data_IF_374000681020
#
_entry.id   IF_374000681020
#
_cell.length_a   1.000
_cell.length_b   1.000
_cell.length_c   1.000
_cell.angle_alpha   90.00
_cell.angle_beta   90.00
_cell.angle_gamma   90.00
#
_symmetry.space_group_name_H-M   'P 1'
#
loop_
_entity.id
_entity.type
_entity.pdbx_description
1 polymer ?
#
# COMPACT_ATOMS: atom_id res chain seq x y z
N UNK A 1 -8.70 -23.44 -14.91
CA UNK A 1 -7.85 -24.61 -14.38
C UNK A 1 -6.92 -23.62 -13.35
N UNK A 2 -6.83 -23.41 -12.07
CA UNK A 2 -6.61 -22.48 -11.06
C UNK A 2 -5.06 -22.73 -11.46
N UNK A 3 -3.76 -21.90 -11.52
CA UNK A 3 -2.54 -21.47 -10.88
C UNK A 3 -2.47 -22.90 -9.99
N UNK A 4 -1.79 -23.62 -10.42
CA UNK A 4 -1.09 -24.60 -8.91
C UNK A 4 -0.31 -23.78 -8.37
N UNK A 5 -0.10 -23.57 -6.90
CA UNK A 5 0.00 -22.70 -6.05
C UNK A 5 1.04 -23.72 -5.53
N UNK A 6 1.16 -24.64 -5.54
CA UNK A 6 1.79 -25.97 -4.53
C UNK A 6 3.12 -25.97 -4.42
N UNK A 7 3.79 -25.32 -5.48
CA UNK A 7 5.02 -25.27 -5.58
C UNK A 7 5.89 -24.31 -5.08
N UNK A 8 5.28 -23.01 -5.01
CA UNK A 8 5.29 -21.47 -4.27
C UNK A 8 4.76 -22.34 -2.22
N UNK A 9 4.13 -22.75 -2.16
CA UNK A 9 3.72 -23.53 -1.03
C UNK A 9 4.25 -24.14 -0.71
N UNK A 10 4.90 -25.41 -1.13
CA UNK A 10 5.98 -25.59 -1.10
C UNK A 10 7.40 -25.05 -0.09
N UNK A 11 7.67 -24.28 -1.24
CA UNK A 11 8.89 -23.41 -1.06
C UNK A 11 8.77 -22.64 0.26
N UNK A 12 7.71 -22.46 1.03
CA UNK A 12 7.31 -21.71 1.70
C UNK A 12 7.10 -22.52 2.91
N UNK A 13 7.01 -23.70 2.58
CA UNK A 13 7.19 -24.70 4.24
C UNK A 13 8.18 -24.47 4.12
N UNK A 14 8.98 -25.33 3.35
CA UNK A 14 10.57 -25.65 3.31
C UNK A 14 11.26 -23.97 4.40
N UNK A 15 11.10 -23.27 4.15
CA UNK A 15 11.74 -21.94 4.43
C UNK A 15 11.20 -21.28 5.93
N UNK A 16 9.64 -21.22 5.78
CA UNK A 16 9.06 -20.58 7.43
C UNK A 16 8.91 -22.00 8.16
N UNK A 17 8.67 -23.13 8.01
CA UNK A 17 8.88 -24.40 8.73
C UNK A 17 9.63 -24.32 9.25
N UNK A 18 11.24 -23.59 9.05
CA UNK A 18 12.99 -23.88 9.70
C UNK A 18 12.67 -22.70 11.04
N UNK A 19 12.06 -21.59 10.28
CA UNK A 19 12.00 -20.54 10.86
C UNK A 19 10.77 -20.59 12.46
N UNK A 20 9.89 -21.36 12.31
CA UNK A 20 9.02 -21.89 12.92
C UNK A 20 9.12 -22.50 14.04
N UNK A 21 10.30 -23.48 13.79
CA UNK A 21 11.40 -24.66 14.63
C UNK A 21 12.12 -24.19 15.28
N UNK A 22 13.41 -22.76 14.35
CA UNK A 22 13.88 -22.82 15.31
C UNK A 22 13.55 -21.85 16.53
N UNK A 23 12.63 -20.99 16.12
CA UNK A 23 11.69 -20.38 17.39
C UNK A 23 11.79 -20.68 18.60
N UNK A 24 10.72 -21.58 18.48
CA UNK A 24 10.04 -22.83 19.38
C UNK A 24 11.01 -23.60 20.34
N UNK A 25 12.63 -23.94 19.97
CA UNK A 25 13.54 -24.63 20.35
C UNK A 25 14.07 -23.70 21.54
N UNK A 26 13.85 -22.59 21.84
CA UNK A 26 14.28 -21.59 23.03
C UNK A 26 13.27 -21.43 24.30
N UNK A 27 12.60 -22.37 23.94
CA UNK A 27 10.99 -21.59 25.50
C UNK A 27 10.50 -20.73 24.59
N UNK A 28 10.74 -20.17 23.51
CA UNK A 28 10.01 -19.15 22.64
C UNK A 28 8.09 -18.74 23.12
N UNK A 29 7.37 -17.88 23.95
CA UNK A 29 6.37 -17.72 23.75
C UNK A 29 5.86 -17.89 22.07
N UNK A 30 4.52 -17.62 21.93
CA UNK A 30 3.66 -17.84 20.70
C UNK A 30 4.09 -16.62 19.84
N UNK A 31 4.24 -15.31 20.67
CA UNK A 31 4.42 -14.23 19.92
C UNK A 31 5.79 -13.89 19.58
N UNK A 32 6.98 -14.65 20.43
CA UNK A 32 8.68 -14.45 19.55
C UNK A 32 8.44 -15.24 17.95
N UNK A 33 7.50 -16.58 17.94
CA UNK A 33 7.32 -17.23 16.93
C UNK A 33 6.65 -16.06 15.71
N UNK A 34 6.02 -15.96 16.06
CA UNK A 34 5.13 -14.66 15.30
C UNK A 34 5.67 -13.50 14.98
N UNK A 35 6.76 -13.05 15.79
CA UNK A 35 7.71 -11.72 15.58
C UNK A 35 9.01 -12.37 14.70
N UNK A 36 9.32 -13.72 14.72
CA UNK A 36 9.72 -14.17 13.91
C UNK A 36 9.83 -14.57 12.08
N UNK A 37 8.57 -15.19 11.92
CA UNK A 37 7.90 -14.97 10.88
C UNK A 37 7.78 -13.61 10.21
N UNK A 38 6.93 -12.76 11.20
CA UNK A 38 6.71 -11.42 10.47
C UNK A 38 7.61 -10.68 9.78
N UNK A 39 9.07 -10.90 10.61
CA UNK A 39 10.40 -9.92 10.26
C UNK A 39 10.52 -10.92 9.35
N UNK A 40 10.82 -12.32 9.57
CA UNK A 40 11.11 -12.95 8.07
C UNK A 40 10.61 -12.71 6.85
N UNK A 41 9.14 -12.51 6.51
CA UNK A 41 8.21 -11.75 5.23
C UNK A 41 8.74 -10.73 5.12
N UNK A 42 8.68 -9.71 5.93
CA UNK A 42 9.00 -8.22 5.89
C UNK A 42 10.11 -8.00 5.15
N UNK A 43 11.07 -9.13 5.23
CA UNK A 43 12.39 -8.88 4.57
C UNK A 43 12.62 -9.43 3.61
N UNK A 44 11.43 -9.71 2.95
CA UNK A 44 11.37 -10.77 1.55
C UNK A 44 12.07 -11.93 1.72
N UNK A 45 12.76 -12.66 2.25
CA UNK A 45 12.89 -14.28 2.14
C UNK A 45 12.53 -14.91 1.16
N UNK A 46 11.31 -15.07 0.64
CA UNK A 46 11.06 -15.35 -0.57
C UNK A 46 9.78 -14.12 -1.24
N UNK A 47 10.17 -14.36 -2.34
CA UNK A 47 9.55 -13.80 -3.24
C UNK A 47 8.46 -14.46 -3.63
N UNK A 48 7.09 -13.41 -3.73
CA UNK A 48 6.16 -13.75 -4.25
C UNK A 48 5.77 -13.70 -6.03
N UNK A 49 5.36 -15.21 -6.50
CA UNK A 49 4.87 -15.32 -7.65
C UNK A 49 3.60 -14.26 -8.25
N UNK A 50 3.53 -12.93 -7.95
CA UNK A 50 2.38 -11.93 -8.25
C UNK A 50 2.41 -12.05 -9.37
N UNK A 51 3.27 -12.07 -10.52
CA UNK A 51 3.45 -11.92 -12.07
C UNK A 51 2.14 -13.44 -12.45
N UNK A 52 2.90 -14.55 -12.20
CA UNK A 52 1.67 -15.54 -12.73
C UNK A 52 0.59 -15.13 -12.41
N UNK A 53 0.25 -14.91 -10.75
CA UNK A 53 -1.23 -15.09 -10.56
C UNK A 53 -1.83 -14.06 -11.15
N UNK A 54 -1.16 -12.59 -11.50
CA UNK A 54 -1.77 -11.63 -12.20
C UNK A 54 -2.34 -12.23 -13.51
N UNK A 55 -1.19 -12.99 -14.15
CA UNK A 55 -1.47 -13.16 -15.64
C UNK A 55 -2.90 -14.21 -15.49
N UNK A 56 -2.90 -15.14 -14.44
CA UNK A 56 -3.99 -16.29 -14.27
C UNK A 56 -5.49 -15.20 -13.89
N UNK A 57 -5.26 -14.32 -13.46
CA UNK A 57 -6.89 -13.32 -13.39
C UNK A 57 -6.83 -12.73 -14.51
N UNK A 58 -5.79 -12.33 -15.22
CA UNK A 58 -6.55 -11.60 -16.61
C UNK A 58 -6.95 -12.54 -17.60
N UNK A 59 -6.63 -13.97 -17.38
CA UNK A 59 -7.21 -15.01 -18.32
C UNK A 59 -8.97 -15.79 -17.96
N UNK A 60 -8.93 -15.04 -16.35
CA UNK A 60 -10.14 -15.91 -16.36
C UNK A 60 -11.76 -14.69 -16.18
N UNK A 61 -10.97 -13.40 -15.95
CA UNK A 61 -12.13 -12.35 -15.52
C UNK A 61 -12.40 -12.28 -14.09
N UNK A 62 -11.60 -12.87 -13.53
CA UNK A 62 -12.36 -13.38 -12.05
C UNK A 62 -12.58 -11.91 -11.28
N UNK A 63 -13.09 -10.99 -11.35
CA UNK A 63 -12.81 -9.77 -10.10
C UNK A 63 -12.66 -10.03 -8.83
N UNK A 64 -13.58 -11.19 -7.95
CA UNK A 64 -13.04 -11.40 -6.80
C UNK A 64 -11.64 -12.06 -6.35
N UNK A 65 -11.43 -12.80 -7.25
CA UNK A 65 -10.25 -13.28 -7.45
C UNK A 65 -8.97 -12.41 -7.78
N UNK A 66 -9.10 -11.39 -8.58
CA UNK A 66 -8.17 -10.02 -8.77
C UNK A 66 -8.02 -9.21 -7.24
N UNK A 67 -9.31 -9.18 -6.93
CA UNK A 67 -9.41 -8.21 -5.63
C UNK A 67 -8.48 -9.01 -4.62
N UNK A 68 -8.73 -9.77 -4.11
CA UNK A 68 -8.11 -10.92 -2.92
C UNK A 68 -6.24 -10.65 -3.32
N UNK A 69 -5.91 -10.67 -4.82
CA UNK A 69 -4.74 -11.29 -4.60
C UNK A 69 -4.48 -9.78 -4.76
N UNK A 70 -4.64 -8.15 -5.11
CA UNK A 70 -4.26 -6.83 -4.59
C UNK A 70 -4.29 -6.60 -3.31
N UNK A 71 -5.13 -7.49 -2.16
CA UNK A 71 -5.34 -7.40 -0.54
C UNK A 71 -4.05 -8.47 -0.66
N UNK A 72 -4.15 -9.38 -0.76
CA UNK A 72 -3.45 -10.28 -0.03
C UNK A 72 -1.38 -10.07 -0.42
N UNK A 73 -1.55 -9.37 -1.63
CA UNK A 73 0.07 -8.42 -1.93
C UNK A 73 0.41 -7.10 -1.29
N UNK A 74 -0.86 -6.13 -1.16
CA UNK A 74 -0.74 -4.73 -0.26
C UNK A 74 -0.71 -5.35 0.99
N UNK A 75 -1.20 -6.39 2.01
CA UNK A 75 -1.08 -7.16 2.93
C UNK A 75 0.47 -7.38 3.27
N UNK A 76 1.25 -8.11 2.22
CA UNK A 76 2.51 -8.50 2.43
C UNK A 76 3.85 -7.43 2.33
N UNK A 77 3.18 -6.40 1.64
CA UNK A 77 4.13 -4.95 1.27
C UNK A 77 4.05 -4.12 2.59
N UNK A 78 2.91 -4.73 3.09
CA UNK A 78 3.26 -3.58 4.71
C UNK A 78 3.22 -4.45 6.08
N UNK A 79 3.55 -5.64 5.85
CA UNK A 79 4.41 -5.92 6.96
C UNK A 79 5.65 -5.45 7.76
N UNK A 80 5.30 -5.12 8.93
CA UNK A 80 6.37 -4.19 9.76
C UNK A 80 7.70 -5.01 9.90
N UNK A 81 8.89 -4.25 10.25
CA UNK A 81 10.00 -4.78 11.13
C UNK A 81 11.57 -4.82 9.59
N UNK A 82 10.92 -4.40 8.78
CA UNK A 82 11.87 -3.76 7.87
C UNK A 82 12.59 -2.12 7.71
N UNK A 83 13.30 -2.04 8.80
CA UNK A 83 13.70 -0.17 8.94
C UNK A 83 13.86 0.19 7.76
N UNK A 84 12.90 1.06 7.25
CA UNK A 84 13.41 2.21 6.22
C UNK A 84 14.04 3.75 6.18
N UNK A 85 14.05 4.45 5.36
CA UNK A 85 14.87 5.61 5.95
C UNK A 85 13.86 6.63 5.94
N UNK A 86 12.44 6.93 6.21
CA UNK A 86 11.34 7.59 5.57
C UNK A 86 10.67 7.91 7.35
N UNK A 87 9.48 8.68 7.12
CA UNK A 87 8.69 9.00 7.93
C UNK A 87 7.64 7.81 7.73
N UNK A 88 6.39 8.18 7.81
CA UNK A 88 5.09 7.67 7.73
C UNK A 88 4.87 7.61 5.92
N UNK A 89 4.96 8.19 5.39
CA UNK A 89 4.92 8.06 4.12
C UNK A 89 5.50 7.45 3.28
N UNK A 90 5.88 6.40 4.38
CA UNK A 90 6.90 5.09 3.18
C UNK A 90 6.06 4.42 3.21
N UNK A 91 4.71 3.95 3.21
CA UNK A 91 3.85 2.99 3.04
C UNK A 91 2.83 3.74 2.17
N UNK A 92 2.90 5.26 1.80
CA UNK A 92 1.64 5.82 1.23
C UNK A 92 1.25 4.97 0.06
N UNK A 93 1.61 5.26 -0.78
CA UNK A 93 1.56 3.86 -2.15
C UNK A 93 0.68 2.90 -1.68
N UNK A 94 0.92 2.02 -1.11
CA UNK A 94 0.08 0.92 -0.67
C UNK A 94 -1.37 1.36 0.00
N UNK A 95 -1.72 2.87 0.26
CA UNK A 95 -2.75 2.90 0.68
C UNK A 95 -3.80 3.04 -1.13
N UNK A 96 -3.24 3.24 -1.63
CA UNK A 96 -4.00 3.47 -3.25
C UNK A 96 -3.97 1.34 -3.61
N UNK A 97 -3.15 0.81 -3.28
CA UNK A 97 -3.72 -0.48 -3.54
C UNK A 97 -4.75 -0.61 -2.35
N UNK A 98 -4.79 -0.55 -1.38
CA UNK A 98 -5.95 -0.73 -0.36
C UNK A 98 -6.86 0.20 -0.80
N UNK A 99 -7.14 1.11 -1.15
CA UNK A 99 -8.38 1.89 -1.43
C UNK A 99 -8.81 0.88 -2.75
N UNK A 100 -7.93 0.17 -4.43
CA UNK A 100 -8.36 -0.35 -4.90
C UNK A 100 -8.83 -1.94 -4.38
N UNK A 101 -8.60 -2.23 -3.41
CA UNK A 101 -9.28 -3.49 -3.06
C UNK A 101 -10.34 -3.70 -1.80
N UNK A 102 -10.40 -2.22 -1.77
CA UNK A 102 -11.83 -1.73 -0.67
C UNK A 102 -11.16 -2.20 0.99
N UNK A 103 -10.55 -2.14 1.25
CA UNK A 103 -9.62 -1.92 2.67
C UNK A 103 -9.81 -0.89 2.67
N UNK A 104 -10.47 0.43 3.20
CA UNK A 104 -10.39 1.77 2.65
C UNK A 104 -9.86 1.88 4.44
N UNK A 105 -10.02 1.06 5.49
CA UNK A 105 -9.65 1.48 7.02
C UNK A 105 -8.32 1.70 7.07
N UNK A 106 -7.31 0.82 6.29
CA UNK A 106 -5.79 0.96 6.33
C UNK A 106 -5.47 2.59 6.39
N UNK A 107 -6.37 3.27 5.61
CA UNK A 107 -5.86 4.96 5.43
C UNK A 107 -5.21 5.28 7.18
N UNK A 108 -6.39 5.17 7.66
CA UNK A 108 -6.09 5.59 9.14
C UNK A 108 -5.25 4.98 10.23
N UNK A 109 -4.35 3.89 9.95
CA UNK A 109 -3.41 3.02 10.52
C UNK A 109 -2.30 3.56 10.08
N UNK A 110 -2.14 3.40 8.64
CA UNK A 110 -0.88 4.36 7.89
C UNK A 110 -0.60 5.60 8.03
N UNK A 111 -1.61 6.89 8.09
CA UNK A 111 -1.63 8.05 7.93
C UNK A 111 -2.66 8.14 8.97
N UNK A 112 -2.43 8.00 10.46
CA UNK A 112 -3.28 8.25 11.47
C UNK A 112 -3.00 10.00 11.83
N UNK A 113 -4.01 10.36 11.86
CA UNK A 113 -4.54 11.69 12.04
C UNK A 113 -3.62 12.95 13.23
N UNK A 114 -3.14 11.89 14.15
CA UNK A 114 -2.29 12.27 15.68
C UNK A 114 -0.78 12.65 15.25
N UNK A 115 -0.16 12.06 13.83
CA UNK A 115 1.19 12.17 13.66
C UNK A 115 1.51 13.65 12.57
N UNK A 116 0.01 14.21 12.32
CA UNK A 116 1.10 15.63 11.61
C UNK A 116 1.04 15.48 10.77
N UNK A 117 2.19 16.16 9.25
CA UNK A 117 2.51 16.06 8.47
C UNK A 117 3.41 15.19 8.22
N UNK A 118 2.96 14.66 7.28
CA UNK A 118 4.93 13.86 6.83
C UNK A 118 6.12 15.11 6.28
N UNK A 119 7.21 14.61 7.11
CA UNK A 119 8.19 15.86 6.72
C UNK A 119 9.48 15.09 5.87
N UNK A 120 9.78 14.35 5.71
CA UNK A 120 10.90 13.42 5.19
C UNK A 120 10.47 12.24 4.58
N UNK A 121 11.14 12.31 3.35
CA UNK A 121 10.87 10.75 2.36
C UNK A 121 11.52 11.46 0.59
N UNK A 122 10.69 10.42 -0.09
CA UNK A 122 10.78 10.62 -1.56
C UNK A 122 9.82 12.05 -1.58
N UNK A 123 10.22 13.17 -1.93
CA UNK A 123 9.20 14.24 -2.68
C UNK A 123 7.70 13.77 -2.90
N UNK A 124 7.47 12.82 -3.58
CA UNK A 124 6.12 12.60 -4.05
C UNK A 124 5.24 11.97 -2.87
N UNK A 125 5.87 10.96 -2.34
CA UNK A 125 5.33 10.39 -1.03
C UNK A 125 4.61 11.56 -0.25
N UNK A 126 5.91 11.89 0.12
CA UNK A 126 5.79 13.52 0.80
C UNK A 126 4.49 14.30 0.60
N UNK A 127 4.38 14.73 -0.78
CA UNK A 127 3.46 15.66 -1.15
C UNK A 127 2.24 14.57 -0.76
N UNK A 128 2.16 13.57 -1.70
CA UNK A 128 1.48 12.69 -1.68
C UNK A 128 0.20 12.85 -0.73
N UNK A 129 1.15 11.91 0.79
CA UNK A 129 0.51 11.84 1.97
C UNK A 129 -0.21 12.60 2.41
N UNK A 130 0.56 14.08 2.15
CA UNK A 130 0.30 15.19 3.17
C UNK A 130 -1.31 15.54 2.43
N UNK A 131 -1.49 15.71 1.21
CA UNK A 131 -2.81 16.21 0.46
C UNK A 131 -3.54 15.12 0.74
N UNK A 132 -3.62 13.85 0.59
CA UNK A 132 -4.75 12.48 0.77
C UNK A 132 -4.94 12.83 1.91
N UNK A 133 -3.73 12.67 3.31
CA UNK A 133 -4.46 13.62 4.60
C UNK A 133 -5.37 14.26 5.04
N UNK A 134 -4.74 15.35 4.14
CA UNK A 134 -5.69 16.38 4.85
C UNK A 134 -7.06 16.37 3.82
N UNK A 135 -6.99 16.29 2.68
CA UNK A 135 -8.49 15.94 2.05
C UNK A 135 -9.50 14.96 3.13
N UNK A 136 -8.98 13.71 3.38
CA UNK A 136 -9.40 12.67 3.95
C UNK A 136 -10.39 12.87 5.46
N UNK A 137 -9.20 13.56 6.08
CA UNK A 137 -9.55 14.05 7.61
C UNK A 137 -10.75 15.55 7.74
N UNK A 138 -10.66 15.93 6.28
CA UNK A 138 -11.21 17.54 5.87
C UNK A 138 -10.65 18.21 7.21
N UNK A 139 -8.78 18.57 7.08
CA UNK A 139 -8.18 19.12 8.01
C UNK A 139 -7.84 20.36 7.34
N UNK A 140 -8.86 21.94 7.34
CA UNK A 140 -8.34 22.26 6.55
C UNK A 140 -7.24 23.33 7.31
N UNK A 141 -6.92 22.96 8.02
CA UNK A 141 -5.30 24.04 8.78
C UNK A 141 -4.23 23.32 7.83
N UNK A 142 -4.12 22.47 7.52
CA UNK A 142 -3.41 21.01 6.92
C UNK A 142 -3.84 21.77 5.47
N UNK A 143 -4.79 21.88 4.95
CA UNK A 143 -5.09 21.65 3.67
C UNK A 143 -4.36 22.37 2.47
N UNK A 144 -4.26 23.69 3.05
CA UNK A 144 -3.60 24.86 2.67
C UNK A 144 -2.17 24.69 1.88
N UNK A 145 -1.54 24.32 2.91
CA UNK A 145 -0.09 24.04 2.83
C UNK A 145 0.12 23.13 2.09
N UNK A 146 -0.69 21.37 2.09
CA UNK A 146 -0.66 20.52 1.25
C UNK A 146 -0.90 20.76 -0.48
N UNK A 147 -2.14 21.90 -0.40
CA UNK A 147 -2.35 22.15 -1.84
C UNK A 147 -1.33 22.82 -2.60
N UNK A 148 -0.58 23.64 -1.86
CA UNK A 148 0.53 24.28 -1.84
C UNK A 148 2.13 23.75 -2.28
N UNK A 149 2.15 22.86 -1.75
CA UNK A 149 2.86 21.91 -2.13
C UNK A 149 2.62 20.95 -3.42
N UNK A 150 1.45 20.56 -3.32
CA UNK A 150 0.91 19.36 -4.48
C UNK A 150 0.92 20.35 -5.61
N UNK A 151 0.43 21.69 -5.86
CA UNK A 151 0.16 22.30 -7.23
C UNK A 151 1.80 22.94 -7.83
N UNK A 152 3.23 22.74 -6.65
CA UNK A 152 4.14 23.05 -7.23
C UNK A 152 4.59 21.85 -7.38
N UNK A 153 4.62 20.54 -7.05
CA UNK A 153 4.92 19.37 -7.37
C UNK A 153 4.49 18.81 -8.90
N UNK A 154 3.05 19.16 -9.06
CA UNK A 154 2.73 19.06 -10.45
C UNK A 154 3.45 19.46 -11.43
N UNK A 155 3.84 20.72 -11.59
CA UNK A 155 4.68 21.92 -11.95
C UNK A 155 6.28 20.86 -11.86
N UNK A 156 6.82 19.84 -11.66
CA UNK A 156 8.04 19.75 -12.04
C UNK A 156 8.23 18.82 -12.94
N UNK A 157 9.21 18.74 -13.17
CA UNK A 157 9.66 17.23 -14.06
C UNK A 157 10.22 15.87 -13.54
N UNK A 158 9.20 15.64 -12.39
CA UNK A 158 9.01 14.33 -11.92
C UNK A 158 8.55 13.11 -12.65
N UNK A 159 8.60 12.00 -12.95
CA UNK A 159 7.85 11.11 -13.31
C UNK A 159 6.41 11.19 -14.12
N UNK A 160 5.95 11.31 -15.13
CA UNK A 160 4.30 11.49 -15.68
C UNK A 160 3.83 10.68 -14.08
N UNK A 161 3.87 9.58 -13.80
CA UNK A 161 2.62 8.72 -13.31
C UNK A 161 2.76 9.21 -11.86
N UNK A 162 3.67 9.60 -11.27
CA UNK A 162 3.49 10.75 -9.89
C UNK A 162 3.53 11.97 -9.89
N UNK A 163 3.24 12.71 -10.65
CA UNK A 163 2.25 13.74 -11.33
C UNK A 163 0.98 13.58 -11.30
N UNK A 164 0.88 12.41 -11.46
CA UNK A 164 -0.73 12.54 -12.43
C UNK A 164 -1.59 11.85 -10.97
N UNK A 165 -0.44 11.08 -10.08
CA UNK A 165 -1.45 10.77 -8.82
C UNK A 165 -1.57 12.35 -8.30
N UNK A 166 -0.57 13.00 -8.04
CA UNK A 166 -1.16 13.85 -6.85
C UNK A 166 -2.03 15.35 -7.81
N UNK A 167 -1.92 15.11 -9.17
CA UNK A 167 -2.53 16.41 -10.16
C UNK A 167 -4.44 15.74 -9.51
N UNK A 168 -4.59 14.03 -9.74
CA UNK A 168 -5.92 13.54 -9.39
C UNK A 168 -6.28 13.96 -8.35
N UNK A 169 -5.47 14.07 -7.39
CA UNK A 169 -5.90 14.41 -6.25
C UNK A 169 -6.28 15.98 -5.61
N UNK A 170 -5.67 16.89 -6.15
CA UNK A 170 -5.83 17.93 -6.47
C UNK A 170 -7.44 18.61 -7.03
N UNK A 171 -7.46 17.96 -8.08
CA UNK A 171 -8.74 17.52 -8.79
C UNK A 171 -9.90 17.01 -8.22
N UNK A 172 -10.11 16.07 -7.41
CA UNK A 172 -10.46 15.39 -5.89
C UNK A 172 -11.30 16.51 -5.60
N UNK A 173 -10.36 17.23 -4.84
CA UNK A 173 -10.75 18.25 -3.97
C UNK A 173 -11.58 19.01 -4.41
N UNK A 174 -11.24 19.73 -5.91
CA UNK A 174 -11.59 20.36 -6.70
C UNK A 174 -13.33 19.89 -7.12
N UNK A 175 -13.70 19.02 -7.13
CA UNK A 175 -14.73 17.98 -7.99
C UNK A 175 -14.85 18.20 -9.43
N UNK A 176 -13.42 18.38 -9.84
CA UNK A 176 -13.15 18.36 -11.58
C UNK A 176 -13.12 17.03 -12.05
N UNK A 177 -14.45 16.41 -12.19
CA UNK A 177 -14.47 15.19 -12.68
C UNK A 177 -13.63 15.10 -14.35
N UNK A 178 -13.72 15.76 -15.25
CA UNK A 178 -13.07 16.21 -16.76
C UNK A 178 -11.30 16.04 -16.21
N UNK A 179 -10.99 16.89 -15.31
CA UNK A 179 -9.37 16.72 -14.95
C UNK A 179 -9.17 15.21 -14.47
N UNK A 180 -10.22 14.83 -13.56
CA UNK A 180 -9.80 13.72 -12.61
C UNK A 180 -9.41 12.16 -13.65
N UNK A 181 -10.85 12.07 -15.04
CA UNK A 181 -10.43 11.31 -16.28
C UNK A 181 -9.00 11.72 -16.73
N UNK A 182 -8.85 13.61 -17.18
CA UNK A 182 -7.75 13.11 -17.73
C UNK A 182 -6.24 12.44 -16.94
N UNK A 183 -6.27 12.90 -15.72
CA UNK A 183 -5.24 12.38 -14.67
C UNK A 183 -4.64 10.81 -14.61
N UNK A 184 -6.00 9.86 -14.70
CA UNK A 184 -6.27 8.65 -14.38
C UNK A 184 -5.59 8.36 -16.07
N UNK A 185 -5.60 9.00 -17.02
CA UNK A 185 -5.12 7.68 -18.07
C UNK A 185 -3.80 8.63 -18.62
N UNK A 186 -3.37 9.81 -18.14
CA UNK A 186 -1.90 9.88 -17.58
C UNK A 186 -1.65 9.17 -16.85
N UNK A 187 -2.31 8.69 -15.78
CA UNK A 187 -1.21 8.09 -14.66
C UNK A 187 -0.93 6.89 -15.71
N UNK A 188 -2.28 5.99 -15.74
CA UNK A 188 -1.93 4.74 -16.67
C UNK A 188 -1.10 4.56 -17.73
N UNK A 189 -0.61 5.90 -18.50
CA UNK A 189 0.15 5.82 -19.48
C UNK A 189 1.47 5.61 -19.04
N UNK A 190 1.93 6.83 -18.31
CA UNK A 190 3.25 7.11 -17.38
C UNK A 190 3.55 5.70 -16.58
N UNK A 191 2.63 5.02 -15.68
CA UNK A 191 3.04 3.81 -15.24
C UNK A 191 3.55 2.83 -15.96
N UNK A 192 2.96 2.96 -17.05
CA UNK A 192 3.31 1.71 -18.04
C UNK A 192 5.15 1.85 -18.82
N UNK A 193 5.23 3.33 -18.66
CA UNK A 193 6.78 3.69 -19.28
C UNK A 193 7.75 3.86 -17.82
N UNK A 194 7.26 3.77 -16.43
CA UNK A 194 7.66 3.80 -15.39
C UNK A 194 9.19 2.73 -15.26
N UNK A 195 10.01 2.58 -14.82
CA UNK A 195 10.86 1.73 -14.63
C UNK A 195 10.19 0.59 -13.74
N UNK A 196 9.39 0.10 -14.25
CA UNK A 196 8.57 -1.27 -13.53
C UNK A 196 8.81 -2.55 -13.72
N UNK A 197 8.64 -3.43 -12.50
CA UNK A 197 8.76 -5.00 -12.97
C UNK A 197 7.55 -5.46 -14.51
N UNK A 198 7.43 -6.03 -15.46
CA UNK A 198 6.15 -6.42 -16.17
C UNK A 198 5.10 -6.61 -15.73
N UNK A 199 5.24 -6.90 -14.63
CA UNK A 199 3.77 -7.66 -14.42
C UNK A 199 3.18 -6.26 -13.70
N UNK A 200 3.91 -5.81 -12.86
CA UNK A 200 3.34 -4.12 -12.20
C UNK A 200 2.98 -3.76 -12.80
N UNK A 201 3.53 -3.41 -14.41
CA UNK A 201 2.92 -2.37 -15.74
C UNK A 201 1.72 -3.27 -16.38
N UNK A 202 1.29 -4.48 -16.14
CA UNK A 202 0.17 -4.98 -16.56
C UNK A 202 -1.26 -4.84 -16.02
N UNK A 203 -1.19 -3.77 -14.70
CA UNK A 203 -2.34 -3.67 -14.02
C UNK A 203 -1.93 -2.74 -13.25
N UNK A 204 -2.60 -0.85 -13.81
CA UNK A 204 -2.01 0.26 -12.91
C UNK A 204 -2.47 0.34 -11.64
N UNK A 205 -2.77 -0.90 -10.49
CA UNK A 205 -3.15 -0.39 -9.24
C UNK A 205 -3.49 0.63 -8.67
N UNK A 206 -2.79 1.52 -8.68
CA UNK A 206 -2.89 2.92 -7.99
C UNK A 206 -3.63 3.60 -8.81
N UNK A 207 -3.90 3.70 -10.31
CA UNK A 207 -5.34 4.05 -10.93
C UNK A 207 -6.72 3.76 -10.29
N UNK A 208 -6.58 2.76 -10.44
CA UNK A 208 -8.12 2.37 -9.61
C UNK A 208 -8.09 2.41 -8.29
N UNK A 209 -7.21 2.06 -7.41
CA UNK A 209 -7.24 2.92 -6.01
C UNK A 209 -7.55 4.21 -6.04
N UNK A 210 -7.32 5.20 -6.67
CA UNK A 210 -7.49 6.99 -7.00
C UNK A 210 -9.02 6.53 -7.65
N UNK A 211 -9.25 5.64 -8.53
CA UNK A 211 -10.73 5.69 -8.98
C UNK A 211 -12.35 5.20 -7.97
N UNK A 212 -11.43 4.37 -6.70
CA UNK A 212 -12.24 3.77 -5.75
C UNK A 212 -12.53 4.95 -4.84
N UNK A 213 -11.18 6.07 -4.41
CA UNK A 213 -10.66 6.95 -3.48
C UNK A 213 -12.12 7.64 -3.69
N UNK A 214 -12.16 8.11 -5.09
CA UNK A 214 -12.97 9.04 -5.59
C UNK A 214 -14.74 8.88 -5.09
N UNK A 215 -14.96 7.32 -5.58
CA UNK A 215 -16.07 6.62 -4.83
C UNK A 215 -16.34 6.81 -4.08
N UNK A 216 -15.57 6.75 -2.63
CA UNK A 216 -15.74 6.72 -1.23
C UNK A 216 -15.96 8.04 -1.12
N UNK A 217 -15.45 9.09 -1.97
CA UNK A 217 -15.42 10.59 -1.08
C UNK A 217 -16.22 11.79 -1.92
N UNK A 218 -16.69 11.68 -3.16
CA UNK A 218 -17.69 11.97 -3.73
C UNK A 218 -19.34 11.95 -3.88
N UNK A 219 -20.16 12.48 -3.76
CA UNK A 219 -21.82 11.72 -4.31
C UNK A 219 -21.61 11.29 -5.44
N UNK A 220 -22.60 10.21 -5.77
CA UNK A 220 -22.67 9.20 -6.83
C UNK A 220 -22.78 9.50 -8.43
N UNK A 221 -23.42 10.87 -8.10
CA UNK A 221 -23.69 11.65 -9.76
C UNK A 221 -22.56 12.28 -10.38
N UNK A 222 -21.54 12.95 -9.18
CA UNK A 222 -20.01 13.25 -9.74
C UNK A 222 -19.16 12.52 -9.92
N UNK A 223 -19.22 11.65 -9.28
CA UNK A 223 -18.32 10.23 -9.59
C UNK A 223 -18.80 9.51 -10.91
N UNK A 224 -19.95 9.17 -10.89
CA UNK A 224 -20.46 8.53 -12.72
C UNK A 224 -19.96 9.31 -13.74
N UNK A 225 -19.60 10.74 -13.27
CA UNK A 225 -18.79 10.89 -14.54
C UNK A 225 -17.47 11.74 -15.24
N UNK A 226 -16.62 10.73 -13.81
CA UNK A 226 -15.27 10.48 -13.75
C UNK A 226 -15.10 9.88 -14.82
N UNK A 227 -14.25 9.95 -16.63
CA UNK A 227 -14.42 9.08 -17.53
C UNK A 227 -12.95 8.18 -17.20
N UNK A 228 -13.90 7.02 -17.10
CA UNK A 228 -12.43 5.65 -16.85
C UNK A 228 -11.73 6.19 -17.96
N UNK A 229 -10.30 5.34 -17.89
CA UNK A 229 -8.95 5.47 -18.46
C UNK A 229 -9.01 4.47 -19.63
N UNK A 230 -9.06 4.91 -21.08
CA UNK A 230 -8.77 4.03 -22.13
C UNK A 230 -7.49 3.60 -22.26
N UNK A 231 -6.95 2.70 -21.12
CA UNK A 231 -5.34 2.19 -21.55
C UNK A 231 -5.18 0.75 -21.13
N UNK A 232 -4.34 -0.07 -21.69
CA UNK A 232 -4.45 -1.95 -21.75
C UNK A 232 -4.51 -2.16 -20.21
N UNK A 233 -3.79 -1.28 -19.50
CA UNK A 233 -3.34 -1.57 -17.88
C UNK A 233 -4.41 -0.70 -16.67
N UNK A 234 -5.53 -0.55 -16.99
CA UNK A 234 -6.91 0.03 -16.23
C UNK A 234 -7.60 -1.06 -17.19
N UNK A 235 -7.94 -2.26 -16.31
CA UNK A 235 -9.73 -3.15 -16.50
C UNK A 235 -10.72 -2.15 -16.41
N UNK A 236 -11.27 -1.96 -17.34
CA UNK A 236 -13.14 -1.28 -17.45
C UNK A 236 -14.20 -2.03 -16.60
N UNK A 237 -13.41 -3.53 -17.14
CA UNK A 237 -14.08 -4.51 -16.00
C UNK A 237 -14.04 -4.36 -14.88
N UNK A 238 -13.09 -4.94 -14.15
CA UNK A 238 -12.60 -4.94 -12.54
C UNK A 238 -12.84 -3.90 -12.17
N UNK A 239 -12.77 -2.62 -12.85
CA UNK A 239 -13.28 -0.89 -12.11
C UNK A 239 -15.16 -0.83 -12.12
N UNK A 240 -16.02 -1.36 -13.18
CA UNK A 240 -17.20 -1.79 -12.88
C UNK A 240 -17.56 -2.90 -11.92
N UNK A 241 -17.20 -3.86 -11.79
CA UNK A 241 -17.07 -4.68 -10.79
C UNK A 241 -17.17 -4.17 -9.53
N UNK A 242 -15.65 -3.50 -9.20
CA UNK A 242 -15.67 -2.33 -8.05
C UNK A 242 -17.20 -1.62 -7.91
N UNK A 243 -17.70 -0.59 -8.77
CA UNK A 243 -18.79 -0.16 -8.89
C UNK A 243 -19.61 -1.01 -8.06
N UNK A 244 -20.23 -2.14 -8.62
CA UNK A 244 -21.27 -2.66 -8.28
C UNK A 244 -20.84 -3.27 -6.81
N UNK A 245 -19.76 -3.67 -6.61
CA UNK A 245 -19.19 -4.09 -5.15
C UNK A 245 -18.61 -3.46 -3.91
N UNK A 246 -18.77 -2.01 -3.66
CA UNK A 246 -18.47 -0.96 -2.88
C UNK A 246 -17.36 -1.73 -2.03
N UNK A 247 -18.16 -2.49 -1.13
CA UNK A 247 -17.15 -3.52 0.35
C UNK A 247 -17.20 -4.75 -0.40
N UNK A 248 -16.07 -5.57 -1.27
CA UNK A 248 -15.85 -6.44 -1.23
C UNK A 248 -15.52 -6.88 -0.13
N UNK A 249 -15.76 -8.59 -0.75
CA UNK A 249 -15.35 -9.38 0.49
C UNK A 249 -13.84 -9.47 0.55
N UNK A 250 -13.07 -9.70 1.85
CA UNK A 250 -11.48 -9.28 1.57
C UNK A 250 -11.00 -10.97 1.89
N UNK A 251 -11.00 -11.65 1.02
CA UNK A 251 -10.31 -13.14 0.93
C UNK A 251 -8.85 -13.10 0.80
N UNK A 252 -8.44 -13.86 0.81
CA UNK A 252 -6.68 -14.52 0.64
C UNK A 252 -6.98 -14.96 -0.76
N UNK A 253 -5.73 -14.67 -1.57
CA UNK A 253 -5.82 -15.46 -3.26
C UNK A 253 -5.98 -16.72 -2.85
N UNK A 254 -4.81 -17.18 -2.03
CA UNK A 254 -4.74 -18.91 -1.72
C UNK A 254 -4.80 -18.81 0.35
N UNK A 255 -5.09 -19.67 1.12
CA UNK A 255 -4.84 -19.56 2.02
C UNK A 255 -3.37 -21.01 2.50
N UNK A 256 -2.56 -21.11 3.06
CA UNK A 256 -1.27 -21.64 3.48
C UNK A 256 -1.71 -23.13 4.63
N UNK A 257 -1.89 -24.09 3.94
CA UNK A 257 -1.82 -25.05 4.98
C UNK A 257 -0.73 -25.16 5.86
N UNK A 258 -1.16 -26.59 6.96
CA UNK A 258 -0.07 -27.29 7.95
C UNK A 258 1.25 -27.06 6.98
N UNK A 259 1.79 -26.65 7.88
CA UNK A 259 1.98 -26.24 9.06
C UNK A 259 2.02 -24.37 9.30
N UNK A 260 1.92 -23.96 8.26
CA UNK A 260 2.21 -22.48 7.97
C UNK A 260 0.56 -21.87 8.15
N UNK A 261 -0.30 -22.57 8.63
CA UNK A 261 -1.91 -21.74 9.54
C UNK A 261 -1.50 -20.62 10.07
N UNK A 262 -0.09 -19.96 10.31
CA UNK A 262 0.06 -18.99 10.84
C UNK A 262 0.43 -17.42 10.11
N UNK A 263 0.65 -17.72 9.00
CA UNK A 263 0.71 -16.73 7.57
C UNK A 263 -0.57 -16.30 7.12
N UNK A 264 -1.64 -17.18 7.51
CA UNK A 264 -2.88 -16.66 7.22
C UNK A 264 -3.42 -15.44 8.41
N UNK A 265 -2.87 -15.55 9.32
CA UNK A 265 -3.27 -14.99 10.48
C UNK A 265 -2.95 -14.10 10.51
N UNK A 266 -1.75 -13.85 9.98
CA UNK A 266 -0.76 -12.45 9.76
C UNK A 266 -1.20 -11.88 8.51
N UNK A 267 -1.71 -12.15 7.30
CA UNK A 267 -2.25 -11.93 6.25
C UNK A 267 -3.59 -11.13 6.43
N UNK A 268 -4.28 -11.44 7.53
CA UNK A 268 -5.98 -11.01 7.87
C UNK A 268 -6.15 -10.19 8.94
N UNK A 269 -4.88 -10.54 9.79
CA UNK A 269 -4.54 -9.08 11.11
C UNK A 269 -4.93 -7.24 10.52
N UNK A 270 -4.99 -6.75 11.54
CA UNK A 270 -5.31 -5.30 11.15
C UNK A 270 -3.52 -4.92 10.93
N UNK A 271 -3.51 -4.29 9.62
CA UNK A 271 -2.22 -3.81 9.31
C UNK A 271 -1.22 -2.84 10.53
N UNK A 272 -0.68 -3.10 10.82
CA UNK A 272 0.27 -2.46 11.89
C UNK A 272 0.12 -1.04 11.48
N UNK A 273 -0.10 -0.12 12.52
CA UNK A 273 -0.58 1.02 12.87
C UNK A 273 1.06 2.10 12.75
N UNK A 274 0.87 3.22 11.82
CA UNK A 274 2.30 4.06 11.84
C UNK A 274 2.55 4.07 13.02
N UNK A 275 3.98 3.86 13.69
CA UNK A 275 4.61 5.09 14.89
C UNK A 275 5.84 5.65 14.49
N UNK A 276 6.21 6.30 14.73
CA UNK A 276 7.33 7.55 14.35
C UNK A 276 7.92 7.89 15.59
N UNK A 277 9.67 7.67 15.39
CA UNK A 277 10.46 7.84 16.45
C UNK A 277 11.52 8.54 15.76
N UNK A 278 12.48 9.10 16.79
CA UNK A 278 13.48 9.74 16.56
C UNK A 278 15.08 8.81 17.21
N UNK A 279 15.50 7.83 16.54
CA UNK A 279 16.26 7.35 17.08
C UNK A 279 17.43 7.76 17.62
N UNK A 280 17.95 8.70 16.61
CA UNK A 280 19.49 9.48 16.77
C UNK A 280 19.26 10.67 17.62
N UNK A 281 17.94 11.32 18.24
CA UNK A 281 17.90 12.41 18.82
C UNK A 281 19.20 12.58 19.80
N UNK A 282 19.32 11.70 20.66
CA UNK A 282 19.85 11.66 21.88
C UNK A 282 21.55 11.18 21.83
N UNK A 283 22.06 10.39 19.87
CA UNK A 283 22.96 9.64 19.77
C UNK A 283 24.16 11.19 20.03
N UNK A 284 25.21 10.42 20.80
CA UNK A 284 26.50 10.64 20.53
C UNK A 284 27.61 10.19 19.34
N UNK A 285 27.16 9.72 18.65
CA UNK A 285 27.58 9.47 17.56
C UNK A 285 28.02 10.17 16.65
N UNK A 286 29.68 10.89 16.56
CA UNK A 286 29.69 12.18 15.83
C UNK A 286 29.61 12.26 14.20
N UNK A 287 29.31 10.80 13.81
CA UNK A 287 28.77 10.78 12.33
C UNK A 287 27.47 10.85 11.81
N UNK A 288 26.50 11.33 13.33
CA UNK A 288 24.90 11.63 12.81
C UNK A 288 25.24 13.44 13.00
N UNK A 289 24.64 13.92 12.27
CA UNK A 289 24.52 15.04 11.36
C UNK A 289 22.81 15.67 12.50
N UNK A 290 23.27 16.63 12.42
CA UNK A 290 22.01 17.27 13.32
C UNK A 290 20.94 17.05 12.78
N UNK A 291 21.02 17.60 11.24
CA UNK A 291 19.50 17.16 10.39
C UNK A 291 19.02 15.46 10.88
N UNK A 292 20.22 14.62 11.00
CA UNK A 292 19.97 13.33 11.18
C UNK A 292 19.40 12.81 12.48
N UNK A 293 19.70 13.37 13.53
CA UNK A 293 19.31 13.80 14.99
C UNK A 293 17.64 14.23 15.15
N UNK A 294 17.58 15.36 14.18
CA UNK A 294 15.54 15.90 13.99
C UNK A 294 14.97 15.13 13.39
N UNK A 295 15.44 14.03 12.55
CA UNK A 295 14.92 13.53 11.65
C UNK A 295 13.73 12.03 12.39
N UNK A 296 12.70 12.22 11.67
CA UNK A 296 11.51 11.25 12.10
C UNK A 296 11.87 9.84 11.23
N UNK A 297 11.32 8.79 11.87
CA UNK A 297 12.08 7.77 11.05
C UNK A 297 10.24 6.48 11.44
N UNK A 298 9.91 5.96 10.76
CA UNK A 298 8.73 5.14 10.50
C UNK A 298 9.53 3.86 11.68
N UNK A 299 9.07 3.59 12.82
CA UNK A 299 9.36 2.74 13.95
C UNK A 299 8.99 1.23 13.56
N UNK A 300 9.30 0.74 12.61
CA UNK A 300 9.43 -0.59 12.40
C UNK A 300 9.47 -1.55 13.47
N UNK A 301 10.22 -1.18 14.17
CA UNK A 301 10.66 -1.95 15.80
C UNK A 301 8.98 -2.41 16.60
N UNK A 302 8.82 -1.01 16.98
CA UNK A 302 7.43 -0.83 17.47
C UNK A 302 6.32 -0.87 16.69
N UNK A 303 6.00 -1.13 15.46
CA UNK A 303 4.96 -1.11 15.03
C UNK A 303 5.24 -3.16 14.73
N UNK A 304 6.21 -3.30 14.97
CA UNK A 304 5.86 -5.22 14.83
C UNK A 304 5.47 -5.73 15.86
N UNK A 305 5.83 -4.66 17.51
CA UNK A 305 5.63 -5.43 18.61
C UNK A 305 4.24 -4.93 18.56
N UNK A 306 3.96 -3.75 18.45
CA UNK A 306 2.46 -3.46 18.62
C UNK A 306 1.44 -4.68 17.63
N UNK A 307 1.89 -4.55 16.20
CA UNK A 307 1.23 -5.50 15.37
C UNK A 307 1.12 -6.98 16.10
N UNK A 308 2.15 -7.93 16.45
CA UNK A 308 1.87 -9.20 16.80
C UNK A 308 1.03 -9.14 18.21
N UNK A 309 1.35 -8.35 18.57
CA UNK A 309 0.03 -7.97 20.21
C UNK A 309 -1.45 -7.79 19.25
N UNK A 310 -1.43 -7.97 18.22
CA UNK A 310 -2.95 -7.98 17.52
C UNK A 310 -3.24 -8.85 16.75
N UNK A 311 -2.11 -10.04 16.91
CA UNK A 311 -2.61 -11.56 15.35
C UNK A 311 -2.79 -12.22 16.59
#
# INVERSE_FOLDING_TARGET
MDVDNSQYIDQCIIKYESIINNAKEGTAQDNEVLTAITKSMSFGLLKTNYDIWLDECFLHQDWQKWNNLIFQQMRYQLLPGCSGGYDHCQNTLHILEAFACGDNKIMERILPSELGLTKNGYPFYVVMSNLLRAIWYRDEILLLKALYAAEKFVGTKKPQWERSVVAFLLSLHKENVEAMGNHLQNLCSGYMRADFSKAMKQLCVPAHGLYCLAQNLLPAEIFQQIKMPEHKNFSQGFAKWRNENPYPVLNLYFEYPAPLEILNQIYVAPVAKSIISQPYLHSDNPYHSLQLKKKWFLDEEAMLIAFVENV
#
